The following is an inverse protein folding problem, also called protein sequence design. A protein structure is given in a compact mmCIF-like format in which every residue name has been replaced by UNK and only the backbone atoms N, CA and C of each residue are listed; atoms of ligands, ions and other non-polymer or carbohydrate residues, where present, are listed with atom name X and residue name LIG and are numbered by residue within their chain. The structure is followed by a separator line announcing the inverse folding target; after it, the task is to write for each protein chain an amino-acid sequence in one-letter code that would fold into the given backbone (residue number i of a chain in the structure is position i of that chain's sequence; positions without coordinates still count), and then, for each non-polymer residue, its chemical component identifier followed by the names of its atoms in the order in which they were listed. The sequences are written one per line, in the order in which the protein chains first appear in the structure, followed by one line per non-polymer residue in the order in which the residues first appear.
data_IF_353386605975
#
_entry.id   IF_353386605975
#
_cell.length_a   1.000
_cell.length_b   1.000
_cell.length_c   1.000
_cell.angle_alpha   90.00
_cell.angle_beta   90.00
_cell.angle_gamma   90.00
#
_symmetry.space_group_name_H-M   'P 1'
#
loop_
_entity.id
_entity.type
_entity.pdbx_description
1 polymer ?
#
# COMPACT_ATOMS: atom_id res chain seq x y z
N UNK A 1 -15.61 7.27 -1.75
CA UNK A 1 -15.34 6.59 -0.57
C UNK A 1 -14.31 5.62 -0.12
N UNK A 2 -13.28 4.72 -1.63
CA UNK A 2 -12.81 4.23 -0.96
C UNK A 2 -11.12 4.77 -0.69
N UNK A 3 -10.31 5.84 -1.20
CA UNK A 3 -9.42 6.90 -0.58
C UNK A 3 -10.08 6.67 0.94
N UNK A 4 -10.86 7.10 1.14
CA UNK A 4 -11.44 7.32 3.00
C UNK A 4 -10.34 5.73 3.67
N UNK A 5 -11.12 5.07 3.34
CA UNK A 5 -10.62 3.59 4.15
C UNK A 5 -9.01 3.38 3.44
N UNK A 6 -9.10 3.63 2.32
CA UNK A 6 -7.61 3.25 1.98
C UNK A 6 -6.54 4.53 3.14
N UNK A 7 -6.93 5.74 3.12
CA UNK A 7 -6.30 6.63 4.19
C UNK A 7 -6.07 6.09 5.68
N UNK A 8 -7.41 5.51 6.46
CA UNK A 8 -7.50 4.71 7.48
C UNK A 8 -6.62 3.70 7.49
N UNK A 9 -6.39 2.89 6.06
CA UNK A 9 -5.58 1.39 6.22
C UNK A 9 -4.14 1.67 6.12
N UNK A 10 -4.01 2.82 5.43
CA UNK A 10 -2.02 2.93 5.82
C UNK A 10 -1.96 3.63 6.84
N UNK A 11 -2.67 4.56 7.92
CA UNK A 11 -2.63 5.23 8.93
C UNK A 11 -2.60 4.22 10.16
N UNK A 12 -2.90 2.92 9.91
CA UNK A 12 -2.92 1.94 10.79
C UNK A 12 -1.48 0.99 10.33
N UNK A 13 -1.13 0.99 9.33
CA UNK A 13 -0.09 0.11 8.82
C UNK A 13 1.21 1.45 9.34
N UNK A 14 1.11 2.35 9.13
CA UNK A 14 2.32 3.22 9.35
C UNK A 14 2.49 3.46 11.19
N UNK A 15 0.87 3.23 11.58
CA UNK A 15 1.37 2.37 13.18
C UNK A 15 1.96 1.54 13.85
N UNK A 16 1.53 0.24 12.77
CA UNK A 16 2.11 -1.19 13.25
C UNK A 16 4.08 -0.89 12.91
N UNK A 17 4.23 -0.16 11.48
CA UNK A 17 5.26 0.43 11.23
C UNK A 17 6.36 0.73 12.38
N UNK A 18 5.58 1.46 13.20
CA UNK A 18 6.36 3.05 14.13
C UNK A 18 6.27 1.86 15.41
N UNK A 19 5.92 0.76 15.66
CA UNK A 19 5.35 0.22 16.88
C UNK A 19 6.57 -0.60 16.93
N UNK A 20 6.36 -1.58 15.82
CA UNK A 20 8.02 -2.28 15.03
C UNK A 20 8.86 -1.68 15.20
N UNK A 21 9.39 -0.63 14.63
CA UNK A 21 10.83 0.31 14.98
C UNK A 21 10.72 0.39 16.38
N UNK A 22 10.23 0.99 17.16
CA UNK A 22 10.18 0.83 18.42
C UNK A 22 10.78 -0.07 19.52
N UNK A 23 10.40 -1.08 18.77
CA UNK A 23 10.04 -2.32 20.00
C UNK A 23 11.04 -3.66 19.03
N UNK A 24 12.00 -2.91 18.49
CA UNK A 24 12.76 -4.11 17.84
C UNK A 24 13.91 -3.64 17.09
N UNK A 25 13.19 -3.34 15.65
CA UNK A 25 13.79 -2.98 14.47
C UNK A 25 14.82 -1.61 13.84
N UNK A 26 14.10 -1.00 15.23
CA UNK A 26 15.46 0.00 14.99
C UNK A 26 16.56 0.20 14.77
N UNK A 27 17.66 -1.16 15.94
CA UNK A 27 18.95 -0.91 15.66
C UNK A 27 19.53 -1.96 14.39
N UNK A 28 18.57 -2.26 14.14
CA UNK A 28 18.56 -3.17 12.78
C UNK A 28 19.20 -2.29 11.79
N UNK A 29 20.51 -2.59 10.87
CA UNK A 29 20.84 -1.99 9.40
C UNK A 29 19.74 -1.99 8.53
N UNK A 30 19.48 -1.36 7.79
CA UNK A 30 18.84 -0.94 6.57
C UNK A 30 17.08 -1.28 7.04
N UNK A 31 16.99 -2.47 7.89
CA UNK A 31 15.51 -2.68 8.52
C UNK A 31 14.98 -1.81 9.77
N UNK A 32 15.86 -0.90 10.02
CA UNK A 32 15.20 0.20 11.32
C UNK A 32 14.60 1.06 9.87
N UNK A 33 16.26 1.89 9.75
CA UNK A 33 15.39 3.25 8.26
C UNK A 33 14.59 3.00 7.60
N UNK A 34 13.92 1.87 6.87
CA UNK A 34 13.09 1.28 5.85
C UNK A 34 11.74 1.51 7.09
N UNK A 35 11.55 0.95 8.53
CA UNK A 35 10.81 0.86 9.12
C UNK A 35 10.22 2.25 9.29
N UNK A 36 11.40 3.31 9.82
CA UNK A 36 10.53 4.54 10.31
C UNK A 36 9.83 5.16 8.99
N UNK A 37 11.00 5.35 7.83
CA UNK A 37 10.25 5.79 6.13
C UNK A 37 9.35 5.21 6.04
N UNK A 38 8.52 3.33 6.02
CA UNK A 38 7.40 3.15 6.09
C UNK A 38 6.31 3.90 6.86
N UNK A 39 6.31 4.14 8.41
CA UNK A 39 5.76 4.67 9.11
C UNK A 39 5.61 6.16 8.68
N UNK A 40 6.70 7.10 8.36
CA UNK A 40 6.37 8.21 8.85
C UNK A 40 5.73 8.74 7.47
N UNK A 41 6.44 7.67 6.33
CA UNK A 41 5.79 7.94 4.87
C UNK A 41 4.44 7.73 4.61
N UNK A 42 3.85 6.51 5.85
CA UNK A 42 2.58 6.09 5.24
C UNK A 42 1.15 7.17 6.07
N UNK A 43 1.74 7.98 7.12
CA UNK A 43 1.07 9.05 7.80
C UNK A 43 0.79 10.03 7.32
N UNK A 44 1.85 10.41 6.50
CA UNK A 44 2.45 11.92 5.97
C UNK A 44 1.42 11.94 4.49
N UNK A 45 1.54 10.39 3.57
CA UNK A 45 0.66 9.71 2.11
C UNK A 45 -1.09 9.93 3.18
N UNK A 46 -1.29 9.05 4.37
CA UNK A 46 -2.66 8.87 4.81
C UNK A 46 -3.43 10.33 4.63
N UNK A 47 -2.50 11.55 5.66
CA UNK A 47 -3.40 12.94 5.91
C UNK A 47 -3.08 13.55 3.79
N UNK A 48 -2.66 13.25 3.24
CA UNK A 48 -2.58 13.92 2.24
C UNK A 48 -3.84 13.48 1.01
N UNK A 49 -4.14 12.00 1.50
CA UNK A 49 -5.36 11.56 0.98
C UNK A 49 -6.24 11.78 1.39
N UNK A 50 -6.65 12.23 2.37
CA UNK A 50 -7.66 13.23 3.01
C UNK A 50 -7.87 14.32 2.46
N UNK A 51 -6.89 15.36 2.53
CA UNK A 51 -7.07 16.17 1.80
C UNK A 51 -7.45 16.64 0.19
N UNK A 52 -6.73 15.85 -0.57
CA UNK A 52 -6.46 15.81 -2.39
C UNK A 52 -7.11 14.57 -2.28
N UNK A 53 -7.66 14.94 -4.10
CA UNK A 53 -7.30 13.47 -4.56
C UNK A 53 -6.68 13.23 -6.03
N UNK A 54 -5.74 13.55 -5.96
CA UNK A 54 -4.41 13.98 -6.93
C UNK A 54 -4.11 12.35 -6.97
N UNK A 55 -3.76 11.69 -8.29
CA UNK A 55 -3.33 10.10 -8.94
C UNK A 55 -2.09 9.85 -8.25
N UNK A 56 -0.79 11.10 -7.73
CA UNK A 56 0.38 10.64 -7.75
C UNK A 56 -0.09 10.29 -6.10
N UNK A 57 -0.53 10.68 -5.26
CA UNK A 57 -0.75 10.45 -3.78
C UNK A 57 -1.58 8.68 -3.72
N UNK A 58 -2.45 8.66 -4.41
CA UNK A 58 -2.78 7.30 -4.78
C UNK A 58 -1.71 6.46 -4.91
N UNK A 59 -0.99 6.56 -6.05
CA UNK A 59 0.15 6.20 -6.74
C UNK A 59 1.47 5.86 -5.51
N UNK A 60 1.63 7.08 -4.53
CA UNK A 60 2.77 6.92 -3.47
C UNK A 60 2.38 5.77 -2.65
N UNK A 61 0.57 5.74 -1.82
CA UNK A 61 -0.03 5.13 -0.79
C UNK A 61 0.17 3.66 -1.42
N UNK A 62 0.03 3.50 -3.05
CA UNK A 62 0.23 2.01 -3.28
C UNK A 62 1.61 1.21 -3.41
N UNK A 63 2.67 2.63 -3.51
CA UNK A 63 3.84 2.27 -3.40
C UNK A 63 4.41 1.80 -2.27
N UNK A 64 4.15 2.48 -1.27
CA UNK A 64 4.31 2.40 0.17
C UNK A 64 3.82 0.92 0.67
N UNK A 65 2.18 0.47 0.56
CA UNK A 65 1.84 -0.92 0.89
C UNK A 65 3.13 -1.93 0.09
N UNK A 66 3.14 -1.37 -1.09
CA UNK A 66 3.95 -2.61 -2.13
C UNK A 66 5.09 -2.91 -1.65
N UNK A 67 5.54 -1.72 -1.32
CA UNK A 67 7.49 -2.03 -0.86
C UNK A 67 7.03 -2.53 0.59
N UNK A 68 6.51 -2.62 1.37
CA UNK A 68 6.11 -2.99 2.92
C UNK A 68 6.09 -4.67 2.24
N UNK A 69 5.01 -5.23 1.73
CA UNK A 69 4.76 -6.28 1.11
C UNK A 69 6.15 -7.51 0.93
N UNK A 70 6.91 -6.20 -0.25
CA UNK A 70 7.86 -7.07 -0.59
C UNK A 70 9.33 -7.07 0.42
N UNK A 71 9.05 -6.11 1.29
CA UNK A 71 9.77 -6.38 2.52
C UNK A 71 9.62 -7.28 3.25
N UNK A 72 8.41 -7.98 3.90
CA UNK A 72 7.94 -8.58 4.12
C UNK A 72 8.18 -9.93 3.71
N UNK A 73 8.22 -10.27 2.19
CA UNK A 73 8.27 -10.94 1.80
C UNK A 73 9.76 -11.44 1.04
N UNK A 74 10.65 -10.73 1.52
CA UNK A 74 12.30 -10.34 1.16
C UNK A 74 13.02 -11.40 2.63
N UNK A 75 12.51 -10.39 4.06
CA UNK A 75 12.42 -11.11 5.22
C UNK A 75 12.24 -12.84 5.40
N UNK A 76 11.50 -12.91 4.60
CA UNK A 76 10.61 -14.59 4.63
C UNK A 76 11.59 -15.61 3.84
N UNK A 77 12.50 -15.11 2.86
CA UNK A 77 12.73 -15.61 1.95
C UNK A 77 13.89 -16.02 1.57
N UNK A 78 14.95 -14.74 1.39
CA UNK A 78 15.98 -14.37 1.43
C UNK A 78 17.34 -13.87 2.14
N UNK A 79 16.11 -13.17 3.30
CA UNK A 79 16.73 -12.09 4.36
C UNK A 79 16.35 -10.75 3.37
N UNK A 80 16.97 -9.72 4.28
CA UNK A 80 17.50 -8.24 4.07
C UNK A 80 18.95 -8.42 5.44
N UNK A 81 20.04 -8.62 4.55
CA UNK A 81 21.05 -8.52 5.25
C UNK A 81 21.08 -9.68 5.66
N UNK A 82 21.73 -9.75 7.25
CA UNK A 82 21.26 -10.24 7.98
C UNK A 82 19.90 -10.72 8.72
N UNK A 83 19.07 -10.35 8.58
CA UNK A 83 17.88 -9.95 9.40
C UNK A 83 16.69 -11.21 8.44
N UNK A 84 16.05 -11.97 8.92
CA UNK A 84 15.51 -13.18 8.53
C UNK A 84 14.25 -13.36 9.64
N UNK A 85 13.11 -13.58 9.13
CA UNK A 85 11.58 -13.37 9.91
C UNK A 85 11.10 -14.72 9.18
N UNK A 86 10.52 -15.75 10.35
CA UNK A 86 9.75 -16.83 10.31
C UNK A 86 8.20 -16.26 10.32
N UNK A 87 7.31 -17.22 9.37
CA UNK A 87 5.80 -16.99 9.42
C UNK A 87 5.12 -15.24 10.01
N UNK A 88 4.51 -15.74 10.39
CA UNK A 88 3.66 -14.32 11.38
C UNK A 88 4.54 -14.27 12.52
N UNK A 89 5.55 -14.56 12.54
CA UNK A 89 6.45 -13.48 13.79
C UNK A 89 6.82 -11.97 13.27
N UNK A 90 6.63 -10.85 13.77
CA UNK A 90 6.20 -10.91 15.27
C UNK A 90 4.83 -10.91 14.81
N UNK A 91 4.22 -11.18 16.34
CA UNK A 91 2.47 -11.80 16.17
C UNK A 91 2.14 -10.61 17.17
N UNK A 92 0.40 -10.09 17.06
CA UNK A 92 0.01 -10.41 16.01
C UNK A 92 0.29 -9.69 14.45
N UNK A 93 1.41 -8.31 14.78
CA UNK A 93 1.97 -6.93 14.34
C UNK A 93 1.87 -7.69 12.95
N UNK A 94 2.44 -8.62 12.49
CA UNK A 94 2.96 -9.03 10.89
C UNK A 94 2.05 -9.10 10.24
N UNK A 95 0.73 -9.87 10.84
CA UNK A 95 -0.63 -9.96 10.43
C UNK A 95 -1.72 -9.13 9.94
N UNK A 96 -1.19 -8.21 11.14
CA UNK A 96 -2.06 -6.65 10.88
C UNK A 96 -1.20 -5.63 9.92
N UNK A 97 -0.51 -5.99 9.73
CA UNK A 97 0.52 -5.00 8.63
C UNK A 97 0.04 -5.63 7.43
N UNK A 98 0.67 -6.73 7.14
CA UNK A 98 -0.13 -7.39 5.88
C UNK A 98 -1.53 -7.17 5.12
N UNK A 99 -2.20 -7.53 6.19
CA UNK A 99 -4.19 -7.13 5.65
C UNK A 99 -3.72 -5.78 5.45
N UNK A 100 -3.76 -4.75 6.23
CA UNK A 100 -3.84 -3.38 6.00
C UNK A 100 -3.17 -2.93 4.47
N UNK A 101 -1.85 -3.58 4.39
CA UNK A 101 -1.21 -3.28 2.98
C UNK A 101 -1.76 -4.15 2.03
N UNK A 102 -2.62 -4.92 2.13
CA UNK A 102 -3.04 -5.43 1.06
C UNK A 102 -4.49 -4.82 0.72
N UNK A 103 -5.28 -4.75 2.10
CA UNK A 103 -6.32 -3.58 1.91
C UNK A 103 -6.17 -2.51 1.39
N UNK A 104 -4.97 -1.87 1.54
CA UNK A 104 -4.91 -0.45 0.69
C UNK A 104 -4.73 -0.65 -0.60
N UNK A 105 -3.91 -1.88 -1.05
CA UNK A 105 -3.57 -2.38 -2.78
C UNK A 105 -5.31 -2.23 -3.41
N UNK A 106 -5.76 -2.97 -2.42
CA UNK A 106 -6.98 -3.50 -2.89
C UNK A 106 -8.41 -1.99 -3.39
N UNK A 107 -7.82 -1.61 -1.98
CA UNK A 107 -8.89 -0.09 -1.86
C UNK A 107 -8.91 0.89 -3.49
N UNK A 108 -7.54 0.93 -3.15
CA UNK A 108 -7.27 2.15 -4.26
C UNK A 108 -7.31 0.94 -5.88
N UNK A 109 -6.81 0.06 -6.15
CA UNK A 109 -7.43 -1.23 -7.01
C UNK A 109 -8.94 -0.91 -7.98
N UNK A 110 -9.90 -0.93 -6.89
CA UNK A 110 -11.50 -0.66 -7.41
C UNK A 110 -11.79 -0.10 -8.11
N UNK A 111 -11.25 1.32 -8.43
CA UNK A 111 -11.75 2.66 -9.28
C UNK A 111 -11.51 2.12 -9.91
N UNK A 112 -9.83 1.60 -10.78
CA UNK A 112 -9.18 1.24 -11.43
C UNK A 112 -9.41 0.57 -12.49
N UNK A 113 -10.02 -1.05 -11.83
CA UNK A 113 -10.90 -1.98 -12.43
C UNK A 113 -12.50 -1.52 -12.83
N UNK A 114 -12.93 -0.54 -12.12
CA UNK A 114 -13.96 -0.43 -12.59
C UNK A 114 -14.06 0.44 -13.67
N UNK A 115 -13.19 1.29 -14.01
CA UNK A 115 -13.31 2.43 -15.31
C UNK A 115 -12.82 1.40 -16.31
N UNK A 116 -11.87 -0.22 -16.23
CA UNK A 116 -11.26 -0.89 -17.23
C UNK A 116 -12.99 -1.55 -17.60
N UNK A 117 -13.45 -1.66 -16.49
CA UNK A 117 -14.94 -2.55 -17.17
C UNK A 117 -15.97 -1.74 -17.85
N UNK A 118 -15.78 -0.28 -17.33
CA UNK A 118 -16.97 0.73 -17.83
C UNK A 118 -16.68 0.67 -19.34
N UNK A 119 -15.27 0.72 -20.14
CA UNK A 119 -14.82 1.46 -21.10
C UNK A 119 -16.34 0.77 -22.47
N UNK A 120 -17.00 1.00 -22.83
CA UNK A 120 -18.16 0.56 -23.80
C UNK A 120 -17.54 0.99 -25.31
N UNK A 121 -18.43 -0.05 -26.22
CA UNK A 121 -17.45 -0.33 -27.46
C UNK A 121 -17.26 1.29 -28.44
N UNK A 122 -16.12 1.06 -29.48
CA UNK A 122 -16.35 2.43 -30.35
C UNK A 122 -17.65 2.14 -31.01
N UNK A 123 -18.39 3.57 -30.88
CA UNK A 123 -19.61 4.37 -31.64
C UNK A 123 -19.17 3.69 -32.96
N UNK A 124 -20.05 2.90 -34.04
CA UNK A 124 -20.29 2.69 -34.89
C UNK A 124 -21.25 3.84 -35.64
N UNK A 125 -20.44 4.91 -35.79
CA UNK A 125 -20.45 5.87 -36.78
C UNK A 125 -19.95 6.56 -37.44
N UNK A 126 -20.42 5.22 -38.55
CA UNK A 126 -19.91 5.24 -39.83
C UNK A 126 -21.19 4.23 -40.75
N UNK A 127 -22.44 4.44 -40.53
CA UNK A 127 -23.32 3.60 -41.14
C UNK A 127 -24.71 4.99 -41.03
N UNK A 128 -24.06 5.54 -42.06
CA UNK A 128 -25.17 6.67 -42.44
C UNK A 128 -24.73 7.53 -43.66
N UNK A 129 -23.87 7.35 -44.96
CA UNK A 129 -24.29 7.70 -45.73
C UNK A 129 -25.36 7.14 -46.74
N UNK A 130 -26.11 8.13 -47.26
CA UNK A 130 -27.14 7.93 -48.32
C UNK A 130 -28.40 8.67 -47.85
N UNK A 131 -29.15 9.45 -48.40
CA UNK A 131 -29.32 9.96 -49.44
C UNK A 131 -29.67 11.64 -49.52
#
# INVERSE_FOLDING_TARGET
MTRYAAAVLLAASGYIHADLYLHGYRAIPLVGPAFLLQASGSFAIALLLLLGNVFLLRLAAAGLAAGALVGFALSRTVGIGTFIERGLDPAPQALLSLLAEVGVLVLLAIPLVAKLIRTPQPSTAGASSTS
#
